data_IF_160875174608
#
_entry.id   IF_160875174608
#
_cell.length_a   1.000
_cell.length_b   1.000
_cell.length_c   1.000
_cell.angle_alpha   90.00
_cell.angle_beta   90.00
_cell.angle_gamma   90.00
#
_symmetry.space_group_name_H-M   'P 1'
#
loop_
_entity.id
_entity.type
_entity.pdbx_description
1 polymer ?
#
# COMPACT_ATOMS: atom_id res chain seq x y z
N UNK A 1 11.81 5.92 -5.44
CA UNK A 1 11.21 5.19 -4.76
C UNK A 1 11.93 3.90 -6.23
N UNK A 2 12.66 3.08 -5.52
CA UNK A 2 13.20 1.97 -6.54
C UNK A 2 12.90 0.41 -5.59
N UNK A 3 12.83 0.61 -4.84
CA UNK A 3 12.89 -0.59 -3.85
C UNK A 3 11.16 -1.40 -3.65
N UNK A 4 9.98 -0.87 -4.63
CA UNK A 4 9.31 -1.80 -4.32
C UNK A 4 8.16 -1.14 -5.87
N UNK A 5 8.33 -2.53 -6.79
CA UNK A 5 7.36 -1.81 -8.11
C UNK A 5 5.59 -1.77 -7.62
N UNK A 6 4.94 -2.54 -6.17
CA UNK A 6 3.85 -2.08 -6.11
C UNK A 6 3.06 -0.96 -5.35
N UNK A 7 4.58 -0.56 -4.72
CA UNK A 7 4.38 1.05 -4.49
C UNK A 7 4.20 1.71 -5.80
N UNK A 8 5.34 1.90 -6.35
CA UNK A 8 5.34 2.75 -8.04
C UNK A 8 4.16 2.60 -8.57
N UNK A 9 3.22 1.32 -8.86
CA UNK A 9 2.41 1.21 -9.23
C UNK A 9 0.82 2.24 -8.89
N UNK A 10 1.22 1.96 -7.51
CA UNK A 10 -0.17 2.31 -6.91
C UNK A 10 0.29 3.73 -6.70
N UNK A 11 0.92 4.62 -6.51
CA UNK A 11 1.82 6.05 -7.04
C UNK A 11 1.24 6.63 -8.15
N UNK A 12 1.86 5.71 -8.65
CA UNK A 12 1.69 6.01 -10.70
C UNK A 12 0.30 6.49 -11.03
N UNK A 13 -0.70 4.81 -10.57
CA UNK A 13 -2.31 5.33 -10.53
C UNK A 13 -2.67 6.58 -9.63
N UNK A 14 -2.50 7.20 -8.43
CA UNK A 14 -2.93 8.02 -8.22
C UNK A 14 -2.58 9.50 -8.56
N UNK A 15 -1.42 9.57 -9.33
CA UNK A 15 -0.68 10.55 -9.99
C UNK A 15 -1.50 10.98 -11.20
N UNK A 16 -1.60 9.61 -12.35
CA UNK A 16 -2.61 9.22 -13.19
C UNK A 16 -4.00 9.90 -12.61
N UNK A 17 -4.80 10.01 -11.65
CA UNK A 17 -6.24 10.47 -11.15
C UNK A 17 -6.14 11.92 -11.29
N UNK A 18 -4.87 12.75 -11.12
CA UNK A 18 -4.72 13.78 -11.29
C UNK A 18 -4.61 14.26 -9.48
N UNK A 19 -4.02 13.33 -8.98
CA UNK A 19 -4.44 13.55 -6.84
C UNK A 19 -3.22 14.39 -6.84
N UNK A 20 -3.35 15.72 -6.37
CA UNK A 20 -1.88 16.18 -6.13
C UNK A 20 -1.37 15.54 -5.33
N UNK A 21 0.32 16.35 -5.72
CA UNK A 21 1.46 15.17 -4.84
C UNK A 21 1.49 14.66 -3.77
N UNK A 22 0.78 15.49 -2.64
CA UNK A 22 0.62 15.18 -0.97
C UNK A 22 -0.69 14.34 -0.77
N UNK A 23 -1.84 14.23 -1.51
CA UNK A 23 -2.62 13.57 -1.85
C UNK A 23 -2.23 12.07 -2.18
N UNK A 24 -1.44 11.93 -3.42
CA UNK A 24 -1.21 10.77 -3.45
C UNK A 24 0.12 9.99 -2.74
N UNK A 25 1.25 11.52 -1.77
CA UNK A 25 2.00 10.52 -1.17
C UNK A 25 1.36 10.07 0.54
N UNK A 26 0.29 10.75 1.18
CA UNK A 26 -0.73 10.17 1.96
C UNK A 26 -1.22 8.43 1.50
N UNK A 27 -2.04 8.97 0.66
CA UNK A 27 -2.63 7.60 0.07
C UNK A 27 -1.76 6.53 0.22
N UNK A 28 -0.12 6.70 -0.39
CA UNK A 28 1.00 6.01 -0.81
C UNK A 28 1.05 5.75 1.04
N UNK A 29 1.12 6.23 1.68
CA UNK A 29 2.23 6.00 3.49
C UNK A 29 0.50 5.44 3.82
N UNK A 30 -0.39 5.80 3.92
CA UNK A 30 -1.55 5.20 4.63
C UNK A 30 -1.65 3.27 4.51
N UNK A 31 -1.70 3.43 3.08
CA UNK A 31 -1.45 1.79 2.75
C UNK A 31 -0.27 1.32 3.15
N UNK A 32 1.14 1.95 2.87
CA UNK A 32 2.32 1.34 3.68
C UNK A 32 2.06 0.87 5.34
N UNK A 33 1.01 1.70 5.99
CA UNK A 33 1.07 1.75 7.29
C UNK A 33 -0.18 0.15 7.83
N UNK A 34 -0.59 0.32 7.04
CA UNK A 34 -1.73 -0.88 7.10
C UNK A 34 -1.13 -2.19 6.58
N UNK A 35 -0.12 -2.05 5.82
CA UNK A 35 0.61 -3.74 5.17
C UNK A 35 1.49 -3.74 6.74
N UNK A 36 2.60 -3.34 7.47
CA UNK A 36 2.96 -3.07 8.28
C UNK A 36 2.22 -3.96 9.11
N UNK A 37 1.28 -3.17 9.49
CA UNK A 37 0.18 -3.37 10.86
C UNK A 37 0.18 -4.78 10.37
N UNK A 38 -0.60 -5.23 9.42
CA UNK A 38 -0.42 -6.61 9.18
C UNK A 38 -0.02 -7.53 9.58
N UNK A 39 1.37 -7.34 8.59
CA UNK A 39 2.84 -7.77 8.99
C UNK A 39 2.88 -8.14 10.49
N UNK A 40 2.80 -6.92 11.27
CA UNK A 40 3.26 -6.90 12.86
C UNK A 40 2.20 -7.70 13.41
N UNK A 41 1.14 -7.67 13.18
CA UNK A 41 -0.22 -8.67 14.02
C UNK A 41 0.15 -10.18 13.46
N UNK A 42 0.55 -10.41 12.69
CA UNK A 42 0.67 -11.82 11.67
C UNK A 42 1.98 -12.27 11.99
N UNK A 43 2.95 -11.49 12.77
CA UNK A 43 4.46 -12.07 13.02
C UNK A 43 4.80 -12.24 11.46
N UNK A 44 4.36 -11.98 10.22
CA UNK A 44 4.85 -12.56 9.02
C UNK A 44 5.67 -11.29 8.85
N UNK A 45 7.20 -12.42 7.87
CA UNK A 45 7.98 -10.99 6.79
C UNK A 45 7.05 -10.49 5.85
N UNK A 46 7.80 -9.19 5.42
CA UNK A 46 7.14 -8.46 4.21
C UNK A 46 7.06 -9.29 3.40
N UNK A 47 6.05 -9.11 2.38
CA UNK A 47 5.63 -9.86 1.48
C UNK A 47 5.48 -8.91 0.13
N UNK A 48 5.93 -8.73 -0.61
CA UNK A 48 5.75 -7.90 -1.58
C UNK A 48 4.77 -8.23 -2.92
N UNK A 49 4.25 -9.25 -2.85
CA UNK A 49 3.36 -9.76 -3.45
C UNK A 49 1.59 -9.63 -2.91
N UNK A 50 2.39 -10.35 -1.60
CA UNK A 50 0.62 -9.82 -0.69
C UNK A 50 0.53 -8.71 0.28
N UNK A 51 1.86 -7.64 0.05
CA UNK A 51 1.51 -6.67 0.45
C UNK A 51 0.77 -5.66 -0.41
N UNK A 52 1.27 -5.92 -1.83
CA UNK A 52 0.06 -5.10 -2.81
C UNK A 52 -1.22 -5.89 -3.72
N UNK A 53 -0.83 -7.12 -3.08
CA UNK A 53 -2.34 -8.16 -3.83
C UNK A 53 -3.75 -7.36 -2.62
N UNK A 54 -4.49 -6.67 -3.66
CA UNK A 54 -5.66 -6.25 -3.53
C UNK A 54 -6.01 -6.86 -1.66
N UNK A 55 -5.69 -5.82 -0.51
CA UNK A 55 -6.51 -6.84 0.32
C UNK A 55 -8.28 -6.57 0.12
N UNK A 56 -8.98 -7.83 0.08
CA UNK A 56 -10.13 -8.06 0.73
C UNK A 56 -9.95 -7.41 2.08
N UNK A 57 -10.54 -6.37 2.15
CA UNK A 57 -11.23 -5.79 3.07
C UNK A 57 -12.20 -7.14 3.68
N UNK A 58 -11.42 -7.65 4.48
CA UNK A 58 -11.87 -8.40 5.85
C UNK A 58 -12.46 -7.66 6.58
N UNK A 59 -13.79 -6.49 6.67
CA UNK A 59 -14.68 -6.36 7.19
C UNK A 59 -15.01 -6.95 8.40
N UNK A 60 -14.16 -7.03 9.48
CA UNK A 60 -14.81 -8.13 10.57
C UNK A 60 -16.09 -7.41 11.09
N UNK A 61 -17.49 -8.12 11.03
CA UNK A 61 -18.69 -7.80 11.65
C UNK A 61 -18.78 -7.22 13.22
#
# INVERSE_FOLDING_TARGET
MRHSPGARRYYDKLTARGAGYNTALRQLANRLVGILHGCLKTGTPYDEATAWSHPVQNATT
#
